data_IF_433708939322
#
_entry.id   IF_433708939322
#
_cell.length_a   1.000
_cell.length_b   1.000
_cell.length_c   1.000
_cell.angle_alpha   90.00
_cell.angle_beta   90.00
_cell.angle_gamma   90.00
#
_symmetry.space_group_name_H-M   'P 1'
#
loop_
_entity.id
_entity.type
_entity.pdbx_description
1 polymer ?
#
# COMPACT_ATOMS: atom_id res chain seq x y z
N UNK A 1 16.66 9.22 2.89
CA UNK A 1 15.15 9.57 3.44
C UNK A 1 14.54 9.75 2.63
N UNK A 2 12.96 9.27 2.28
CA UNK A 2 11.97 9.29 1.36
C UNK A 2 10.62 10.57 2.46
N UNK A 3 10.99 11.56 2.15
CA UNK A 3 10.19 12.78 3.71
C UNK A 3 8.88 13.24 3.08
N UNK A 4 8.36 12.74 1.81
CA UNK A 4 6.49 12.67 1.60
C UNK A 4 6.86 11.26 1.02
N UNK A 5 5.66 10.53 1.86
CA UNK A 5 5.02 9.15 1.71
C UNK A 5 3.89 8.93 1.20
N UNK A 6 2.49 10.21 1.28
CA UNK A 6 1.73 10.23 0.58
C UNK A 6 1.27 11.34 0.62
N UNK A 7 0.80 12.37 -0.44
CA UNK A 7 -0.06 13.59 -0.50
C UNK A 7 -1.46 13.30 -1.25
N UNK A 8 -2.16 14.35 -0.79
CA UNK A 8 -3.82 14.35 -1.46
C UNK A 8 -3.36 15.51 -2.03
N UNK A 9 -4.44 16.05 -3.22
CA UNK A 9 -4.66 16.68 -4.39
C UNK A 9 -5.69 16.99 -4.54
N UNK A 10 -6.29 18.38 -3.71
CA UNK A 10 -7.69 18.35 -3.55
C UNK A 10 -8.61 17.13 -2.79
N UNK A 11 -9.82 17.11 -2.75
CA UNK A 11 -10.52 16.22 -2.42
C UNK A 11 -10.67 14.74 -3.50
N UNK A 12 -9.56 14.04 -4.61
CA UNK A 12 -10.35 13.25 -5.42
C UNK A 12 -8.70 12.61 -6.10
N UNK A 13 -7.84 13.07 -5.07
CA UNK A 13 -6.47 12.28 -5.66
C UNK A 13 -5.61 11.82 -4.39
N UNK A 14 -5.34 10.55 -4.58
CA UNK A 14 -4.50 10.38 -3.32
C UNK A 14 -2.88 10.13 -4.04
N UNK A 15 -1.90 10.28 -4.03
CA UNK A 15 -0.65 9.56 -4.09
C UNK A 15 0.17 8.96 -2.81
N UNK A 16 0.04 7.74 -2.84
CA UNK A 16 1.30 7.09 -2.18
C UNK A 16 2.17 6.49 -2.67
N UNK A 17 3.12 6.34 -1.74
CA UNK A 17 4.64 5.73 -1.90
C UNK A 17 4.90 4.14 -1.77
N UNK A 18 4.03 3.98 -0.98
CA UNK A 18 3.69 2.30 -0.28
C UNK A 18 2.24 2.06 -0.29
N UNK A 19 2.12 0.57 -0.44
CA UNK A 19 1.48 -0.10 -1.39
C UNK A 19 0.43 -0.78 -0.16
N UNK A 20 -0.64 -0.17 -0.11
CA UNK A 20 -1.43 0.04 1.17
C UNK A 20 -2.61 -1.88 0.96
N UNK A 21 -2.41 -2.29 -0.88
CA UNK A 21 -3.18 -2.79 -1.48
C UNK A 21 -2.77 -4.42 -1.43
N UNK A 22 -1.60 -4.44 -0.75
CA UNK A 22 -0.52 -5.71 -1.17
C UNK A 22 -1.39 -6.66 -0.18
N UNK A 23 -1.31 -7.81 -0.84
CA UNK A 23 -1.45 -9.47 0.02
C UNK A 23 0.04 -10.18 0.52
N UNK A 24 -0.36 -10.93 1.56
CA UNK A 24 0.36 -11.54 1.61
C UNK A 24 0.80 -12.60 0.63
N UNK A 25 0.16 -13.00 -0.18
CA UNK A 25 0.44 -13.72 -1.17
C UNK A 25 1.64 -13.38 -2.05
N UNK A 26 1.29 -11.78 -2.43
CA UNK A 26 1.98 -11.27 -3.16
C UNK A 26 3.41 -11.01 -2.81
N UNK A 27 3.86 -10.67 -1.80
CA UNK A 27 4.95 -11.07 -0.72
C UNK A 27 5.81 -12.17 -0.76
N UNK A 28 4.80 -13.31 -0.75
CA UNK A 28 5.92 -14.62 -1.18
C UNK A 28 5.87 -14.64 -2.34
N UNK A 29 5.18 -14.37 -3.54
CA UNK A 29 5.42 -14.27 -5.15
C UNK A 29 6.87 -13.62 -5.31
N UNK A 30 6.78 -12.23 -4.98
CA UNK A 30 7.93 -11.16 -5.32
C UNK A 30 9.20 -11.67 -4.47
N UNK A 31 9.26 -12.24 -3.46
CA UNK A 31 10.35 -12.79 -2.57
C UNK A 31 11.20 -13.94 -3.93
N UNK A 32 10.09 -14.47 -4.34
CA UNK A 32 10.69 -15.71 -5.55
C UNK A 32 10.95 -15.25 -6.81
N UNK A 33 9.78 -14.69 -7.17
CA UNK A 33 10.67 -13.66 -8.60
C UNK A 33 11.57 -12.41 -8.49
N UNK A 34 12.31 -12.46 -6.97
CA UNK A 34 13.07 -10.80 -7.31
C UNK A 34 13.51 -11.24 -6.05
N UNK A 35 14.60 -12.56 -6.28
CA UNK A 35 15.53 -12.79 -4.98
C UNK A 35 16.52 -12.03 -4.63
N UNK A 36 16.94 -11.72 -5.89
CA UNK A 36 18.11 -10.66 -5.81
C UNK A 36 17.65 -9.26 -5.40
N UNK A 37 16.60 -8.73 -5.14
CA UNK A 37 16.26 -8.01 -4.53
C UNK A 37 15.99 -7.80 -3.32
N UNK A 38 15.51 -8.88 -2.74
CA UNK A 38 15.56 -9.26 -1.40
C UNK A 38 17.17 -9.61 -1.09
N UNK A 39 18.09 -9.68 -1.26
CA UNK A 39 19.38 -10.01 -1.14
C UNK A 39 19.85 -8.52 -1.00
N UNK A 40 19.79 -7.54 -1.90
CA UNK A 40 20.12 -6.57 -1.98
C UNK A 40 19.54 -5.34 -0.97
N UNK A 41 17.82 -6.13 -0.71
CA UNK A 41 17.35 -4.95 0.53
C UNK A 41 18.34 -5.34 1.86
N UNK A 42 18.99 -6.64 2.05
CA UNK A 42 19.26 -6.74 2.86
C UNK A 42 18.31 -7.29 3.88
N UNK A 43 16.95 -7.90 3.60
CA UNK A 43 16.03 -8.66 4.63
C UNK A 43 16.27 -10.17 4.32
N UNK A 44 15.23 -11.29 4.99
CA UNK A 44 15.40 -12.20 4.61
C UNK A 44 13.99 -12.30 4.34
N UNK A 45 13.58 -13.03 3.27
CA UNK A 45 12.09 -13.60 3.03
C UNK A 45 11.41 -13.99 4.94
N UNK A 46 11.89 -14.24 5.91
CA UNK A 46 10.95 -14.54 6.52
C UNK A 46 10.99 -13.77 7.82
N UNK A 47 11.64 -12.69 7.56
CA UNK A 47 11.42 -11.36 7.89
C UNK A 47 10.30 -10.60 7.32
N UNK A 48 10.28 -10.69 5.59
CA UNK A 48 9.49 -9.98 5.39
C UNK A 48 7.83 -10.45 5.15
N UNK A 49 7.85 -11.63 5.64
CA UNK A 49 6.16 -12.66 5.88
C UNK A 49 5.95 -12.26 7.14
N UNK A 50 6.72 -12.35 8.66
CA UNK A 50 6.73 -11.39 9.29
C UNK A 50 6.10 -10.09 9.98
N UNK A 51 7.01 -9.35 8.83
CA UNK A 51 6.57 -7.61 9.11
C UNK A 51 5.21 -7.78 8.09
N UNK A 52 4.45 -8.49 6.97
CA UNK A 52 3.51 -8.55 6.06
C UNK A 52 2.64 -8.92 7.25
N UNK A 53 2.48 -9.85 7.97
CA UNK A 53 1.49 -10.74 8.80
C UNK A 53 1.10 -9.12 9.78
N UNK A 54 2.24 -8.58 10.67
CA UNK A 54 2.53 -7.52 11.44
C UNK A 54 1.38 -6.26 10.82
N UNK A 55 1.72 -6.14 9.58
CA UNK A 55 0.92 -4.47 9.38
C UNK A 55 -0.03 -4.30 7.91
N UNK A 56 -0.31 -5.99 7.20
CA UNK A 56 -1.13 -6.10 6.66
C UNK A 56 -2.76 -5.69 6.81
N UNK A 57 -3.07 -5.74 8.26
CA UNK A 57 -4.40 -5.57 8.39
C UNK A 57 -4.46 -4.33 8.82
N UNK A 58 -2.99 -2.67 9.02
CA UNK A 58 -3.70 -1.42 8.85
C UNK A 58 -3.37 -1.19 7.29
N UNK A 59 -2.83 -1.84 7.04
CA UNK A 59 -2.52 -1.64 5.39
C UNK A 59 -3.74 -1.24 4.49
N UNK A 60 -4.55 -2.63 4.76
CA UNK A 60 -5.61 -2.58 4.07
C UNK A 60 -6.73 -2.01 4.92
N UNK A 61 -6.93 -1.41 6.15
CA UNK A 61 -7.61 -0.26 6.79
C UNK A 61 -7.53 0.43 5.75
N UNK A 62 -6.15 1.33 5.65
CA UNK A 62 -5.70 2.84 5.07
C UNK A 62 -6.94 2.36 3.66
N UNK A 63 -6.06 1.32 2.90
CA UNK A 63 -6.54 1.09 1.62
C UNK A 63 -8.19 1.31 1.29
N UNK A 64 -9.08 0.39 2.15
CA UNK A 64 -10.44 1.08 1.93
C UNK A 64 -10.83 2.19 2.96
N UNK A 65 -10.25 2.98 3.40
CA UNK A 65 -10.79 4.33 3.72
C UNK A 65 -10.64 5.18 2.64
N UNK A 66 -9.64 4.82 2.54
CA UNK A 66 -9.12 5.79 0.73
C UNK A 66 -10.25 5.47 -0.26
N UNK A 67 -10.25 4.22 -0.71
CA UNK A 67 -11.30 3.73 -1.66
C UNK A 67 -12.64 4.35 -0.83
N UNK A 68 -13.07 3.97 -0.16
CA UNK A 68 -14.51 4.48 0.50
C UNK A 68 -14.32 6.07 0.34
N UNK A 69 -13.57 6.22 0.56
CA UNK A 69 -14.03 8.35 0.49
C UNK A 69 -13.91 8.92 -1.26
N UNK A 70 -12.84 8.02 -2.11
CA UNK A 70 -12.56 8.55 -3.57
C UNK A 70 -14.47 7.95 -3.94
N UNK A 71 -15.11 6.99 -3.54
CA UNK A 71 -15.91 6.37 -4.48
C UNK A 71 -17.31 7.33 -3.82
N UNK A 72 -17.50 8.12 -2.51
CA UNK A 72 -18.18 8.50 -1.84
C UNK A 72 -18.63 9.95 -2.28
N UNK A 73 -16.92 10.36 -2.69
CA UNK A 73 -17.30 11.20 -3.81
C UNK A 73 -17.84 11.47 -5.05
N UNK A 74 -17.84 10.37 -5.67
CA UNK A 74 -18.35 9.85 -7.33
C UNK A 74 -19.64 9.81 -7.16
N UNK A 75 -20.39 9.79 -6.01
CA UNK A 75 -22.27 9.75 -5.40
C UNK A 75 -22.58 10.85 -5.28
N UNK A 76 -21.37 12.50 -5.09
CA UNK A 76 -22.11 13.66 -5.26
C UNK A 76 -22.24 13.41 -6.88
N UNK A 77 -23.44 14.80 -6.67
CA UNK A 77 -23.70 15.19 -8.20
C UNK A 77 -23.09 16.28 -8.45
N UNK A 78 -22.71 15.89 -9.57
CA UNK A 78 -22.08 17.13 -10.51
C UNK A 78 -22.73 18.31 -10.81
N UNK A 79 -22.21 19.62 -9.46
CA UNK A 79 -22.74 20.65 -9.62
C UNK A 79 -22.53 21.40 -8.49
N UNK A 80 -21.49 21.94 -8.54
CA UNK A 80 -21.67 23.43 -7.80
C UNK A 80 -20.07 24.29 -8.50
#
# INVERSE_FOLDING_TARGET
DFPIQAFRHRDRVYGLLFHPEIEASNISVMCQACPQDVLRGGVSEDFLERQTQAHLPFLHQVAHRIVAHLTSLSSAPLNS
#
